data_IF_480846612571
#
_entry.id   IF_480846612571
#
_cell.length_a   1.000
_cell.length_b   1.000
_cell.length_c   1.000
_cell.angle_alpha   90.00
_cell.angle_beta   90.00
_cell.angle_gamma   90.00
#
_symmetry.space_group_name_H-M   'P 1'
#
loop_
_entity.id
_entity.type
_entity.pdbx_description
1 polymer ?
#
# COMPACT_ATOMS: atom_id res chain seq x y z
N UNK A 1 -16.49 3.27 6.07
CA UNK A 1 -15.74 2.12 6.64
C UNK A 1 -14.73 3.37 6.98
N UNK A 2 -14.81 2.23 8.49
CA UNK A 2 -13.31 3.24 9.50
C UNK A 2 -12.15 2.60 9.15
N UNK A 3 -12.07 1.41 8.70
CA UNK A 3 -10.73 0.75 7.88
C UNK A 3 -10.94 -0.11 6.98
N UNK A 4 -9.72 -0.20 6.13
CA UNK A 4 -9.99 -0.89 4.97
C UNK A 4 -8.30 -1.62 5.17
N UNK A 5 -8.86 -3.18 4.63
CA UNK A 5 -7.69 -4.32 4.73
C UNK A 5 -7.36 -4.55 3.26
N UNK A 6 -6.37 -4.19 2.49
CA UNK A 6 -6.13 -5.10 1.35
C UNK A 6 -4.94 -6.24 1.56
N UNK A 7 -5.05 -7.31 1.50
CA UNK A 7 -4.40 -8.90 0.79
C UNK A 7 -4.67 -9.42 -0.37
N UNK A 8 -4.71 -9.02 -1.59
CA UNK A 8 -5.00 -9.97 -3.00
C UNK A 8 -3.58 -9.65 -3.40
N UNK A 9 -3.18 -10.91 -4.20
CA UNK A 9 -1.91 -11.39 -4.77
C UNK A 9 -1.97 -11.43 -6.21
N UNK A 10 -2.06 -9.81 -7.16
CA UNK A 10 -2.69 -9.44 -8.54
C UNK A 10 -1.73 -8.19 -9.12
N UNK A 11 -1.78 -8.26 -9.98
CA UNK A 11 -0.74 -6.63 -10.65
C UNK A 11 -1.54 -5.70 -10.51
N UNK A 12 -1.35 -4.49 -9.74
CA UNK A 12 -2.10 -3.35 -10.06
C UNK A 12 -3.02 -3.36 -7.97
N UNK A 13 -2.19 -4.05 -7.51
CA UNK A 13 -2.40 -3.86 -6.34
C UNK A 13 -2.04 -2.56 -5.75
N UNK A 14 -1.20 -1.90 -5.94
CA UNK A 14 -1.35 -0.34 -5.52
C UNK A 14 -3.03 0.59 -5.82
N UNK A 15 -3.45 0.54 -7.11
CA UNK A 15 -4.24 1.14 -8.19
C UNK A 15 -5.31 0.56 -7.25
N UNK A 16 -5.40 -0.66 -7.26
CA UNK A 16 -6.87 -1.26 -6.51
C UNK A 16 -7.09 -0.69 -5.09
N UNK A 17 -5.89 -0.87 -4.59
CA UNK A 17 -6.35 -0.16 -2.97
C UNK A 17 -6.32 1.38 -2.85
N UNK A 18 -5.82 2.27 -4.20
CA UNK A 18 -6.18 3.62 -4.60
C UNK A 18 -7.55 3.82 -4.12
N UNK A 19 -8.35 3.14 -5.05
CA UNK A 19 -9.46 3.21 -5.64
C UNK A 19 -10.64 2.69 -4.55
N UNK A 20 -10.26 2.11 -3.69
CA UNK A 20 -11.12 1.30 -2.74
C UNK A 20 -10.84 1.99 -1.75
N UNK A 21 -9.99 2.88 -1.03
CA UNK A 21 -9.79 4.04 -0.03
C UNK A 21 -10.58 4.86 -0.45
N UNK A 22 -10.59 5.70 -1.80
CA UNK A 22 -11.33 6.53 -2.27
C UNK A 22 -12.87 6.05 -2.32
N UNK A 23 -13.25 5.32 -2.72
CA UNK A 23 -14.57 4.81 -2.89
C UNK A 23 -15.39 4.81 -1.92
N UNK A 24 -14.09 3.80 -0.23
CA UNK A 24 -15.16 3.41 0.54
C UNK A 24 -14.65 3.87 2.15
N UNK A 25 -13.54 4.40 2.23
CA UNK A 25 -12.66 4.51 3.49
C UNK A 25 -13.29 6.39 3.70
N UNK A 26 -13.68 6.26 5.02
CA UNK A 26 -14.10 7.61 5.53
C UNK A 26 -12.90 8.66 5.62
N UNK A 27 -13.39 9.49 6.18
CA UNK A 27 -12.31 10.86 6.34
C UNK A 27 -11.73 10.37 8.02
N UNK A 28 -10.50 10.44 7.96
CA UNK A 28 -9.62 9.56 9.37
C UNK A 28 -9.92 8.34 9.80
N UNK A 29 -10.12 7.80 8.36
CA UNK A 29 -10.45 6.10 8.33
C UNK A 29 -8.82 5.67 8.09
N UNK A 30 -8.73 4.20 8.47
CA UNK A 30 -7.10 3.75 8.76
C UNK A 30 -7.37 2.69 7.02
N UNK A 31 -6.08 2.60 6.38
CA UNK A 31 -6.22 1.76 5.40
C UNK A 31 -5.18 0.76 5.69
N UNK A 32 -4.89 -0.42 5.16
CA UNK A 32 -4.01 -1.30 5.26
C UNK A 32 -3.28 -1.94 3.86
N UNK A 33 -2.27 -1.65 3.87
CA UNK A 33 -2.31 -2.56 2.12
C UNK A 33 -0.92 -3.59 2.27
N UNK A 34 -1.25 -4.96 2.41
CA UNK A 34 0.01 -6.42 2.31
C UNK A 34 0.70 -6.08 0.86
N UNK A 35 1.65 -5.29 0.47
CA UNK A 35 1.92 -5.60 -0.83
C UNK A 35 3.08 -6.81 -1.03
N UNK A 36 2.90 -7.21 -1.68
CA UNK A 36 3.93 -8.62 -2.55
C UNK A 36 4.38 -8.10 -3.50
N UNK A 37 6.01 -7.94 -3.44
CA UNK A 37 7.09 -7.36 -4.60
C UNK A 37 6.91 -8.00 -5.63
N UNK A 38 6.86 -9.04 -5.89
CA UNK A 38 6.43 -10.31 -6.63
C UNK A 38 5.46 -10.16 -7.20
N UNK A 39 4.50 -9.45 -7.12
CA UNK A 39 3.03 -9.54 -8.29
C UNK A 39 2.97 -7.89 -8.69
N UNK A 40 4.15 -7.24 -8.31
CA UNK A 40 4.46 -5.98 -9.28
C UNK A 40 5.24 -5.77 -10.47
N UNK A 41 5.04 -5.12 -11.39
CA UNK A 41 6.40 -5.29 -12.28
C UNK A 41 7.27 -4.68 -11.75
N UNK A 42 8.80 -5.31 -12.06
CA UNK A 42 9.50 -5.13 -11.55
C UNK A 42 10.60 -4.79 -12.78
N UNK A 43 10.55 -3.12 -12.44
CA UNK A 43 11.52 -2.20 -13.04
C UNK A 43 12.86 -2.22 -13.65
N UNK A 44 13.18 -3.47 -12.78
CA UNK A 44 14.87 -3.78 -12.67
C UNK A 44 15.93 -2.90 -11.40
N UNK A 45 14.93 -2.00 -11.09
CA UNK A 45 15.75 -0.98 -9.76
C UNK A 45 15.69 -1.47 -8.35
N UNK A 46 15.10 -2.25 -8.46
CA UNK A 46 14.97 -3.34 -6.85
C UNK A 46 14.06 -2.90 -6.58
N UNK A 47 13.77 -3.99 -4.69
CA UNK A 47 12.46 -3.74 -3.67
C UNK A 47 12.48 -2.54 -3.60
N UNK A 48 13.39 -1.78 -2.98
CA UNK A 48 13.45 -0.29 -2.53
C UNK A 48 13.53 0.10 -3.12
N UNK A 49 13.48 0.40 -4.81
CA UNK A 49 12.77 1.52 -5.45
C UNK A 49 11.00 1.43 -5.79
N UNK A 50 10.88 0.17 -5.97
CA UNK A 50 9.26 -0.44 -5.90
C UNK A 50 8.46 0.01 -4.64
N UNK A 51 8.82 0.09 -3.40
CA UNK A 51 8.59 0.42 -1.72
C UNK A 51 8.68 1.69 -2.05
N UNK A 52 9.36 2.91 -2.39
CA UNK A 52 9.98 4.03 -2.51
C UNK A 52 8.38 4.40 -3.64
N UNK A 53 8.46 3.58 -4.62
CA UNK A 53 6.97 4.18 -5.15
C UNK A 53 5.64 4.05 -4.98
N UNK A 54 5.51 3.13 -4.31
CA UNK A 54 4.59 2.88 -3.75
C UNK A 54 3.72 3.85 -2.60
N UNK A 55 5.23 4.35 -1.58
CA UNK A 55 5.08 5.65 -0.86
C UNK A 55 4.19 6.80 -1.85
N UNK A 56 4.99 7.15 -2.59
CA UNK A 56 5.18 7.95 -3.17
C UNK A 56 3.68 8.38 -3.55
N UNK A 57 3.19 6.72 -4.25
CA UNK A 57 1.68 6.79 -4.94
C UNK A 57 0.65 7.18 -4.07
N UNK A 58 0.98 6.27 -2.79
CA UNK A 58 -0.11 7.00 -1.37
C UNK A 58 -0.17 8.16 -1.24
N UNK A 59 1.18 8.85 -1.02
CA UNK A 59 1.31 10.13 -0.72
C UNK A 59 0.35 11.39 -1.75
N UNK A 60 0.83 10.92 -2.89
CA UNK A 60 0.32 11.75 -4.13
C UNK A 60 -1.21 11.45 -4.53
N UNK A 61 -1.76 10.37 -3.50
CA UNK A 61 -3.18 9.81 -3.67
C UNK A 61 -3.88 10.62 -2.66
N UNK A 62 -3.17 11.58 -1.80
CA UNK A 62 -3.64 12.24 -0.62
C UNK A 62 -3.93 11.55 0.55
N UNK A 63 -3.30 10.58 0.43
CA UNK A 63 -3.34 9.81 2.06
C UNK A 63 -1.92 10.01 3.13
N UNK A 64 -1.82 10.12 4.76
CA UNK A 64 -0.96 10.31 5.37
C UNK A 64 -0.58 8.81 5.13
N UNK A 65 1.19 8.55 5.39
CA UNK A 65 1.48 7.50 5.51
C UNK A 65 2.38 7.21 6.71
N UNK A 66 1.30 6.15 7.82
CA UNK A 66 1.93 5.98 9.33
C UNK A 66 2.68 5.72 9.49
N UNK A 67 2.98 4.04 8.75
CA UNK A 67 3.88 2.87 8.80
C UNK A 67 4.05 2.21 7.61
N UNK A 68 5.39 2.18 7.46
CA UNK A 68 6.16 0.66 6.18
C UNK A 68 6.53 -0.09 6.70
N UNK A 69 5.88 -1.24 7.18
CA UNK A 69 6.31 -2.29 7.83
C UNK A 69 7.25 -3.50 7.08
N UNK A 70 8.54 -3.70 7.45
CA UNK A 70 9.14 -5.12 6.49
C UNK A 70 8.80 -6.21 7.70
N UNK A 71 8.31 -7.22 6.66
CA UNK A 71 7.74 -8.33 7.21
C UNK A 71 9.31 -9.71 6.86
N UNK A 72 10.22 -9.59 6.66
CA UNK A 72 11.24 -10.40 6.27
C UNK A 72 11.33 -11.07 7.85
N UNK A 73 11.44 -12.49 7.27
CA UNK A 73 11.41 -13.27 8.37
C UNK A 73 9.66 -13.94 8.75
N UNK A 74 9.00 -13.64 8.09
CA UNK A 74 7.50 -14.22 8.06
C UNK A 74 6.89 -13.93 6.46
N UNK A 75 7.17 -13.18 5.87
CA UNK A 75 6.88 -13.48 4.12
C UNK A 75 7.88 -12.49 3.43
N UNK A 76 9.05 -13.35 2.54
CA UNK A 76 9.92 -12.59 2.48
C UNK A 76 9.37 -11.46 0.91
N UNK A 77 10.02 -10.65 0.67
CA UNK A 77 9.47 -9.44 -0.38
C UNK A 77 8.24 -8.58 0.07
N UNK A 78 8.04 -9.09 0.99
CA UNK A 78 6.87 -8.59 1.50
C UNK A 78 6.72 -7.03 2.59
N UNK A 79 5.57 -6.23 2.19
CA UNK A 79 5.65 -4.60 2.85
C UNK A 79 4.45 -4.60 3.36
N UNK A 80 3.70 -4.29 4.19
CA UNK A 80 2.42 -3.62 5.18
C UNK A 80 2.74 -2.45 4.98
N UNK A 81 2.16 -1.58 4.47
CA UNK A 81 1.83 -0.54 4.44
C UNK A 81 0.51 0.25 5.27
N UNK A 82 0.65 0.83 6.16
CA UNK A 82 -0.28 1.43 6.51
C UNK A 82 -0.51 3.12 6.62
N UNK A 83 -2.04 3.58 6.08
CA UNK A 83 -2.21 4.74 6.01
C UNK A 83 -3.60 5.01 6.32
N UNK A 84 -3.14 6.49 6.89
CA UNK A 84 -4.89 7.29 6.97
C UNK A 84 -5.50 8.33 6.00
N UNK A 85 -6.74 8.53 6.04
CA UNK A 85 -6.99 9.37 5.34
C UNK A 85 -7.83 10.88 5.75
N UNK A 86 -6.90 11.76 5.69
CA UNK A 86 -6.75 13.07 6.04
C UNK A 86 -8.42 13.60 5.78
N UNK A 87 -8.66 14.48 7.01
CA UNK A 87 -10.25 15.01 6.92
C UNK A 87 -10.46 15.52 5.65
#
# INVERSE_FOLDING_TARGET
>A
MDWLFQDVAQAGQVDIFIRACERFLMPDGLALLSLKAASERWTGEGESALFAGVESALMKAGYDLEESIELTGFEDNHRLFVVRKPR
#
